data_IF_375823638985
#
_entry.id   IF_375823638985
#
_cell.length_a   1.000
_cell.length_b   1.000
_cell.length_c   1.000
_cell.angle_alpha   90.00
_cell.angle_beta   90.00
_cell.angle_gamma   90.00
#
_symmetry.space_group_name_H-M   'P 1'
#
loop_
_entity.id
_entity.type
_entity.pdbx_description
1 polymer ?
#
# COMPACT_ATOMS: atom_id res chain seq x y z
N UNK A 1 9.69 -4.08 -3.08
CA UNK A 1 8.05 -4.39 -3.15
C UNK A 1 7.57 -2.68 -2.53
N UNK A 2 9.15 -1.74 -2.38
CA UNK A 2 8.65 -0.13 -2.03
C UNK A 2 7.19 0.52 -3.05
N UNK A 3 8.07 0.15 -4.07
CA UNK A 3 6.86 0.80 -5.16
C UNK A 3 5.29 0.34 -5.25
N UNK A 4 4.84 -1.51 -5.20
CA UNK A 4 3.82 -1.88 -5.25
C UNK A 4 3.20 -1.25 -3.83
N UNK A 5 3.99 -0.81 -2.55
CA UNK A 5 3.27 -0.19 -1.30
C UNK A 5 2.69 0.96 -1.49
N UNK A 6 3.49 1.49 -2.33
CA UNK A 6 3.36 3.44 -2.65
C UNK A 6 2.37 3.46 -4.01
N UNK A 7 2.25 2.67 -4.50
CA UNK A 7 1.44 2.53 -6.05
C UNK A 7 0.09 2.23 -5.74
N UNK A 8 -0.55 0.66 -5.02
CA UNK A 8 -0.94 -0.23 -5.54
C UNK A 8 -1.90 -0.07 -3.95
N UNK A 9 -1.51 0.25 -3.14
CA UNK A 9 -2.32 0.75 -1.57
C UNK A 9 -2.84 2.25 -1.45
N UNK A 10 -4.05 2.33 -0.79
CA UNK A 10 -4.48 3.92 -0.23
C UNK A 10 -3.57 4.19 1.07
N UNK A 11 -3.23 4.93 1.32
CA UNK A 11 -2.45 5.88 1.95
C UNK A 11 -3.13 6.96 3.13
N UNK A 12 -3.16 6.55 4.10
CA UNK A 12 -4.03 7.67 5.34
C UNK A 12 -3.28 8.08 6.59
N UNK A 13 -3.70 9.39 6.52
CA UNK A 13 -3.27 10.16 7.94
C UNK A 13 -4.41 9.80 9.28
N UNK A 14 -4.41 9.40 10.09
CA UNK A 14 -5.40 9.02 11.53
C UNK A 14 -5.19 10.53 11.51
N UNK A 15 -6.80 11.29 11.80
CA UNK A 15 -6.53 12.52 12.66
C UNK A 15 -7.71 12.49 13.96
N UNK A 16 -7.15 13.37 15.06
CA UNK A 16 -8.29 13.63 16.57
C UNK A 16 -8.70 15.16 16.21
N UNK A 17 -9.70 15.59 16.88
CA UNK A 17 -9.63 16.74 17.19
C UNK A 17 -8.36 17.77 17.65
N UNK A 18 -8.80 19.10 17.74
CA UNK A 18 -7.42 19.88 17.43
C UNK A 18 -6.65 19.68 16.48
N UNK A 19 -6.65 19.11 15.39
CA UNK A 19 -5.82 18.76 13.69
C UNK A 19 -4.71 17.77 14.18
N UNK A 20 -4.74 17.33 15.14
CA UNK A 20 -3.62 16.25 15.29
C UNK A 20 -3.40 14.92 15.14
N UNK A 21 -2.49 15.16 13.80
CA UNK A 21 -2.54 13.69 12.70
C UNK A 21 -1.52 13.32 13.13
N UNK A 22 -1.97 11.85 12.43
CA UNK A 22 -0.57 10.86 12.70
C UNK A 22 -0.62 10.17 11.51
N UNK A 23 0.66 9.97 10.34
CA UNK A 23 0.59 8.74 9.53
C UNK A 23 0.77 8.06 9.66
N UNK A 24 -0.14 7.09 9.07
CA UNK A 24 -0.34 5.92 9.09
C UNK A 24 1.11 4.53 8.21
N UNK A 25 1.21 5.61 7.48
CA UNK A 25 2.60 4.63 6.51
C UNK A 25 3.88 4.74 7.77
N UNK A 26 4.33 5.65 8.61
CA UNK A 26 5.44 6.46 8.96
C UNK A 26 5.71 6.31 10.89
N UNK A 27 4.53 6.68 11.01
CA UNK A 27 3.63 6.70 12.48
C UNK A 27 4.24 8.27 13.31
N UNK A 28 4.93 8.82 12.59
CA UNK A 28 5.04 10.74 12.75
C UNK A 28 3.92 11.40 12.57
N UNK A 29 3.48 12.33 13.75
CA UNK A 29 2.46 12.83 14.43
C UNK A 29 2.97 14.57 14.41
N UNK A 30 2.29 15.54 13.94
CA UNK A 30 2.23 16.75 13.63
C UNK A 30 0.22 17.38 13.57
N UNK A 31 0.39 18.66 13.64
CA UNK A 31 -0.88 19.38 13.82
C UNK A 31 -1.15 20.07 12.33
N UNK A 32 -2.14 19.71 12.08
CA UNK A 32 -2.45 20.11 10.08
C UNK A 32 -4.20 20.88 10.12
N UNK A 33 -4.64 21.36 9.25
CA UNK A 33 -6.12 22.00 9.42
C UNK A 33 -6.97 20.78 9.58
N UNK A 34 -8.05 21.08 10.79
CA UNK A 34 -8.73 20.58 10.96
C UNK A 34 -9.91 19.93 10.01
N UNK A 35 -10.04 20.40 9.04
CA UNK A 35 -10.63 20.70 7.34
C UNK A 35 -9.99 20.27 6.65
N UNK A 36 -8.81 19.89 6.47
CA UNK A 36 -7.76 19.19 5.24
C UNK A 36 -8.36 17.84 5.27
N UNK A 37 -9.05 17.42 3.94
CA UNK A 37 -8.98 15.83 3.74
C UNK A 37 -8.17 14.95 3.11
N UNK A 38 -6.91 15.70 2.72
CA UNK A 38 -5.73 15.58 2.45
C UNK A 38 -4.64 16.14 2.54
N UNK A 39 -3.11 15.56 3.14
CA UNK A 39 -2.39 16.32 3.57
C UNK A 39 -1.01 15.20 2.93
N UNK A 40 -0.18 16.14 3.53
CA UNK A 40 1.52 15.17 2.69
C UNK A 40 2.10 15.03 4.44
N UNK A 41 2.48 13.92 4.35
CA UNK A 41 3.62 13.58 5.93
C UNK A 41 4.51 14.45 5.68
N UNK A 42 4.85 15.36 6.60
CA UNK A 42 6.47 16.30 6.71
C UNK A 42 7.61 14.96 6.68
N UNK A 43 7.30 14.06 7.16
CA UNK A 43 8.60 13.24 7.59
C UNK A 43 8.91 12.17 6.16
N UNK A 44 8.08 11.37 5.50
CA UNK A 44 8.18 10.29 4.38
C UNK A 44 7.63 11.04 3.18
N UNK A 45 6.95 12.13 3.28
CA UNK A 45 6.10 13.06 1.95
C UNK A 45 5.19 11.44 1.51
N UNK A 46 4.73 10.83 1.71
CA UNK A 46 3.27 10.39 1.34
C UNK A 46 2.26 11.21 1.40
N UNK A 47 1.42 11.49 0.49
CA UNK A 47 0.31 12.15 0.15
C UNK A 47 -0.42 11.52 0.73
N UNK A 48 -1.55 11.58 1.53
CA UNK A 48 -2.68 11.18 2.84
C UNK A 48 -3.91 11.41 2.55
N UNK A 49 -4.84 10.38 2.88
CA UNK A 49 -6.00 10.89 2.94
C UNK A 49 -6.39 10.87 4.73
N UNK A 50 -7.10 11.77 4.68
CA UNK A 50 -7.26 12.64 6.06
C UNK A 50 -8.27 11.45 7.15
N UNK A 51 -8.56 10.91 7.90
CA UNK A 51 -9.48 9.73 8.19
C UNK A 51 -9.42 10.52 9.69
N UNK A 52 -10.91 11.29 10.15
CA UNK A 52 -11.08 11.14 11.24
C UNK A 52 -11.07 10.76 11.85
N UNK A 53 -10.76 9.76 13.35
CA UNK A 53 -10.93 8.58 13.50
C UNK A 53 -10.33 8.23 15.31
N UNK A 54 -10.86 7.80 16.02
CA UNK A 54 -10.13 7.56 17.63
C UNK A 54 -9.08 6.43 17.06
N UNK A 55 -9.40 5.55 15.76
CA UNK A 55 -9.12 4.23 15.63
C UNK A 55 -7.00 4.46 15.85
N UNK A 56 -6.66 3.13 16.47
CA UNK A 56 -5.93 3.02 16.69
C UNK A 56 -4.79 1.69 16.01
N UNK A 57 -5.26 0.87 15.02
CA UNK A 57 -5.16 0.12 14.06
C UNK A 57 -6.34 -0.25 12.84
N UNK A 58 -5.44 -0.47 11.32
CA UNK A 58 -6.03 -0.40 10.56
C UNK A 58 -5.00 -1.52 9.96
N UNK A 59 -5.81 -1.66 8.52
CA UNK A 59 -5.28 -3.13 7.77
C UNK A 59 -6.00 -2.95 6.36
N UNK A 60 -4.87 -2.99 5.32
CA UNK A 60 -4.72 -2.91 3.59
C UNK A 60 -4.62 -4.01 3.69
N UNK A 61 -5.04 -4.15 2.18
CA UNK A 61 -4.44 -5.77 1.75
C UNK A 61 -5.07 -5.08 0.07
N UNK A 62 -4.48 -5.81 -0.96
CA UNK A 62 -4.21 -5.44 -2.41
C UNK A 62 -3.92 -6.62 -2.94
N UNK A 63 -3.82 -6.95 -4.36
CA UNK A 63 -3.30 -7.35 -5.19
C UNK A 63 -2.72 -6.85 -5.75
N UNK A 64 -1.43 -7.44 -6.60
CA UNK A 64 -1.21 -6.40 -7.87
C UNK A 64 -0.03 -7.88 -7.85
N UNK A 65 -0.13 -7.64 -9.93
CA UNK A 65 0.65 -8.47 -10.47
C UNK A 65 1.69 -7.63 -11.63
N UNK A 66 2.94 -7.94 -11.51
CA UNK A 66 4.09 -7.94 -12.46
C UNK A 66 4.49 -8.71 -13.59
N UNK A 67 4.80 -8.18 -15.05
CA UNK A 67 4.40 -8.83 -15.90
C UNK A 67 6.28 -8.57 -16.66
N UNK A 68 6.54 -9.82 -16.88
CA UNK A 68 8.27 -10.12 -17.20
C UNK A 68 8.03 -10.54 -18.49
N UNK A 69 9.32 -10.33 -19.23
CA UNK A 69 9.37 -11.35 -20.46
C UNK A 69 10.47 -12.29 -20.12
N UNK A 70 10.27 -13.67 -20.44
CA UNK A 70 11.70 -14.79 -20.07
C UNK A 70 11.52 -15.48 -22.12
N UNK A 71 12.27 -15.33 -22.62
CA UNK A 71 12.65 -16.05 -23.46
C UNK A 71 11.69 -16.48 -24.62
N UNK A 72 10.99 -15.46 -24.88
CA UNK A 72 9.82 -15.20 -25.79
C UNK A 72 8.42 -15.53 -25.01
N UNK A 73 8.49 -15.52 -23.89
CA UNK A 73 7.17 -16.07 -22.82
C UNK A 73 7.29 -15.26 -21.92
N UNK A 74 5.89 -14.17 -22.10
CA UNK A 74 5.76 -13.53 -20.66
C UNK A 74 4.90 -13.81 -19.59
N UNK A 75 5.87 -13.61 -18.58
CA UNK A 75 5.80 -14.19 -17.37
C UNK A 75 4.79 -13.30 -16.56
N UNK A 76 3.47 -13.60 -16.25
CA UNK A 76 3.05 -12.56 -15.20
C UNK A 76 2.88 -13.10 -13.78
N UNK A 77 3.76 -12.31 -12.60
CA UNK A 77 3.55 -12.87 -11.24
C UNK A 77 2.08 -12.27 -10.52
N UNK A 78 1.39 -12.97 -9.89
CA UNK A 78 0.78 -12.32 -8.84
C UNK A 78 1.00 -11.98 -7.45
N UNK A 79 0.99 -11.09 -7.28
CA UNK A 79 0.86 -11.46 -5.25
C UNK A 79 0.21 -10.58 -4.42
N UNK A 80 -0.24 -10.98 -3.20
CA UNK A 80 -1.22 -10.38 -1.93
C UNK A 80 -0.04 -9.70 -1.76
N UNK A 81 -0.37 -8.60 -1.05
CA UNK A 81 -0.03 -7.73 -0.46
C UNK A 81 -0.88 -7.08 1.02
N UNK A 82 -0.07 -7.11 1.83
CA UNK A 82 -0.97 -7.12 3.40
C UNK A 82 -0.58 -5.59 4.27
N UNK A 83 -0.74 -4.92 4.34
CA UNK A 83 -0.02 -3.28 4.88
C UNK A 83 -1.09 -3.36 6.50
N UNK A 84 -0.31 -3.55 7.95
CA UNK A 84 -0.33 -3.56 8.99
C UNK A 84 -0.41 -2.25 9.43
N UNK A 85 -1.28 -1.45 9.94
CA UNK A 85 -0.81 0.23 10.43
C UNK A 85 -1.72 0.19 12.07
N UNK A 86 -0.32 0.71 12.84
CA UNK A 86 -0.62 0.89 14.19
C UNK A 86 0.08 2.61 14.27
N UNK A 87 -1.15 3.39 14.92
CA UNK A 87 -0.62 4.87 15.18
C UNK A 87 0.53 5.13 16.22
N UNK A 88 1.55 5.84 15.79
CA UNK A 88 3.07 6.02 16.31
C UNK A 88 4.14 5.28 15.59
N UNK A 89 3.62 4.34 14.82
CA UNK A 89 4.43 3.37 14.69
C UNK A 89 4.58 3.56 12.79
N UNK A 90 5.94 2.64 12.39
CA UNK A 90 6.02 2.28 11.11
C UNK A 90 4.93 1.17 10.45
N UNK A 91 4.32 1.47 9.31
CA UNK A 91 3.27 0.20 8.94
C UNK A 91 4.53 -1.16 8.33
N UNK A 92 3.80 -2.12 9.07
CA UNK A 92 4.18 -3.31 8.77
C UNK A 92 3.78 -4.15 7.48
N UNK A 93 4.52 -4.68 6.49
CA UNK A 93 4.21 -4.46 4.98
C UNK A 93 4.60 -5.99 5.17
N UNK A 94 3.56 -6.83 4.57
CA UNK A 94 3.51 -8.36 4.43
C UNK A 94 3.57 -8.63 2.91
N UNK A 95 3.97 -9.34 1.75
CA UNK A 95 4.10 -9.39 0.26
C UNK A 95 4.52 -10.69 0.08
N UNK A 96 3.66 -11.45 -0.31
CA UNK A 96 4.55 -12.98 -1.29
C UNK A 96 3.51 -13.14 -2.35
N UNK A 97 3.81 -13.92 -3.26
CA UNK A 97 3.33 -14.59 -4.87
C UNK A 97 2.31 -15.44 -4.13
N UNK A 98 0.99 -15.27 -4.84
CA UNK A 98 -0.23 -16.25 -4.89
C UNK A 98 -0.12 -17.21 -6.27
N UNK A 99 0.61 -16.64 -7.26
CA UNK A 99 0.17 -16.70 -8.66
C UNK A 99 1.20 -16.69 -9.56
N UNK A 100 1.62 -17.44 -10.94
CA UNK A 100 2.45 -17.37 -12.27
C UNK A 100 1.46 -17.52 -13.07
N UNK A 101 1.58 -16.85 -13.85
CA UNK A 101 0.89 -17.25 -15.11
C UNK A 101 1.95 -17.25 -16.42
N UNK A 102 2.42 -18.21 -17.12
CA UNK A 102 3.28 -18.40 -18.20
C UNK A 102 2.12 -18.01 -19.88
N UNK A 103 2.44 -17.52 -20.37
CA UNK A 103 2.02 -17.22 -21.53
C UNK A 103 3.28 -17.55 -22.55
N UNK A 104 2.29 -17.93 -24.25
CA UNK A 104 2.95 -17.94 -24.97
C UNK A 104 2.88 -16.87 -25.98
N UNK A 105 3.43 -16.68 -27.13
CA UNK A 105 3.09 -15.97 -28.42
C UNK A 105 1.73 -16.14 -28.99
N UNK A 106 0.92 -17.55 -29.04
CA UNK A 106 0.03 -18.10 -29.34
C UNK A 106 -1.09 -17.99 -28.00
N UNK A 107 -1.09 -16.94 -27.07
CA UNK A 107 -2.02 -16.57 -25.86
C UNK A 107 -2.37 -18.29 -24.88
N UNK A 108 -1.79 -19.11 -25.43
CA UNK A 108 -1.44 -20.37 -24.81
C UNK A 108 -1.29 -20.15 -23.17
N UNK A 109 -2.20 -20.30 -22.08
CA UNK A 109 -1.69 -20.06 -20.72
C UNK A 109 -1.43 -21.21 -19.94
N UNK A 110 0.08 -21.35 -18.86
CA UNK A 110 -0.08 -22.45 -17.73
C UNK A 110 0.00 -21.75 -16.74
N UNK A 111 -0.64 -21.95 -15.56
CA UNK A 111 -0.74 -21.70 -14.38
C UNK A 111 -0.47 -21.78 -13.20
N UNK A 112 0.36 -21.99 -12.19
CA UNK A 112 1.33 -22.12 -10.88
C UNK A 112 0.51 -21.22 -9.67
N UNK A 113 -0.39 -22.07 -8.93
CA UNK A 113 -0.14 -21.32 -7.62
C UNK A 113 0.39 -22.21 -6.67
#
# INVERSE_FOLDING_TARGET
MQWAFRECLDHYAFQLKHGQTTCMDCGHTWTTDEDADKCVCPKCKAKLEVQRTKRQKAMSSTYFSVLTERKGLQLMRAFQMKAYYRKGQKADIYCWEVARYWMNEKGKVEVMA
#
